data_IF_089971046335
#
_entry.id   IF_089971046335
#
_cell.length_a   1.000
_cell.length_b   1.000
_cell.length_c   1.000
_cell.angle_alpha   90.00
_cell.angle_beta   90.00
_cell.angle_gamma   90.00
#
_symmetry.space_group_name_H-M   'P 1'
#
loop_
_entity.id
_entity.type
_entity.pdbx_description
1 polymer ?
#
# COMPACT_ATOMS: atom_id res chain seq x y z
N UNK A 1 -11.05 13.03 5.68
CA UNK A 1 -11.09 11.79 5.40
C UNK A 1 -10.26 11.27 6.38
N UNK A 2 -9.84 9.50 6.54
CA UNK A 2 -9.60 8.97 7.15
C UNK A 2 -7.55 8.72 6.85
N UNK A 3 -6.79 9.42 7.92
CA UNK A 3 -5.36 9.12 7.76
C UNK A 3 -4.78 8.30 7.02
N UNK A 4 -3.68 7.84 5.87
CA UNK A 4 -3.00 6.37 6.33
C UNK A 4 -2.14 6.45 7.45
N UNK A 5 -1.90 5.30 7.96
CA UNK A 5 -1.04 5.08 9.56
C UNK A 5 -0.04 5.17 9.31
N UNK A 6 0.65 5.84 10.47
CA UNK A 6 2.11 5.81 10.44
C UNK A 6 3.32 4.80 10.04
N UNK A 7 2.68 3.84 10.49
CA UNK A 7 3.39 2.53 10.33
C UNK A 7 2.10 1.14 9.70
N UNK A 8 2.62 0.31 8.12
CA UNK A 8 2.03 -0.44 8.28
C UNK A 8 2.74 -1.97 8.16
N UNK A 9 2.07 -3.24 8.75
CA UNK A 9 2.94 -4.12 8.33
C UNK A 9 2.10 -5.13 8.12
N UNK A 10 2.10 -5.65 6.94
CA UNK A 10 0.92 -6.65 6.33
C UNK A 10 1.52 -7.95 5.77
N UNK A 11 0.72 -8.95 5.73
CA UNK A 11 1.06 -10.30 5.42
C UNK A 11 0.17 -10.17 4.17
N UNK A 12 0.95 -10.92 2.85
CA UNK A 12 0.42 -10.08 1.45
C UNK A 12 -0.02 -11.55 0.85
N UNK A 13 -1.26 -12.11 0.61
CA UNK A 13 -1.42 -13.46 -0.33
C UNK A 13 -2.69 -13.30 -1.32
N UNK A 14 -1.65 -13.95 -2.49
CA UNK A 14 -2.53 -13.79 -3.80
C UNK A 14 -2.67 -15.32 -3.78
N UNK A 15 -4.00 -15.66 -4.33
CA UNK A 15 -4.56 -17.19 -4.83
C UNK A 15 -5.40 -17.12 -6.16
N UNK A 16 -5.26 -17.83 -6.81
CA UNK A 16 -6.62 -18.64 -7.91
C UNK A 16 -7.59 -18.87 -6.62
N UNK A 17 -7.27 -19.70 -5.70
CA UNK A 17 -8.49 -20.37 -4.96
C UNK A 17 -9.21 -19.56 -4.20
N UNK A 18 -10.51 -19.92 -3.55
CA UNK A 18 -11.80 -19.11 -2.84
C UNK A 18 -11.10 -18.45 -1.02
N UNK A 19 -9.78 -18.83 -0.86
CA UNK A 19 -9.49 -18.90 0.59
C UNK A 19 -7.71 -18.88 0.91
N UNK A 20 -7.32 -17.98 2.09
CA UNK A 20 -5.95 -17.90 1.90
C UNK A 20 -5.55 -18.34 2.94
N UNK A 21 -4.70 -19.09 2.84
CA UNK A 21 -3.93 -19.41 4.37
C UNK A 21 -2.44 -18.98 4.88
N UNK A 22 -2.90 -18.41 6.06
CA UNK A 22 -1.76 -17.75 6.95
C UNK A 22 -0.84 -18.43 8.19
N UNK A 23 -0.30 -18.91 7.67
CA UNK A 23 1.08 -19.33 9.15
C UNK A 23 0.90 -18.93 10.17
N UNK A 24 0.53 -19.45 11.15
CA UNK A 24 0.32 -18.77 12.77
C UNK A 24 2.10 -17.87 12.68
N UNK A 25 3.02 -17.96 12.26
CA UNK A 25 4.78 -17.54 12.05
C UNK A 25 4.18 -16.16 11.98
N UNK A 26 3.52 -16.30 10.58
CA UNK A 26 3.17 -14.71 10.31
C UNK A 26 2.19 -13.92 10.84
N UNK A 27 1.50 -14.39 11.32
CA UNK A 27 0.44 -13.51 12.01
C UNK A 27 0.72 -13.41 13.49
N UNK A 28 1.92 -13.99 13.68
CA UNK A 28 2.69 -13.55 15.52
C UNK A 28 3.83 -12.80 14.89
N UNK A 29 3.83 -12.41 13.99
CA UNK A 29 4.90 -11.50 13.32
C UNK A 29 4.73 -10.26 13.14
N UNK A 30 3.31 -9.83 12.56
CA UNK A 30 2.70 -8.89 12.46
C UNK A 30 2.19 -7.32 13.63
N UNK A 31 1.60 -8.11 14.63
CA UNK A 31 1.55 -6.96 15.90
C UNK A 31 2.54 -5.85 16.06
N UNK A 32 2.34 -4.76 16.20
CA UNK A 32 3.28 -4.16 16.68
C UNK A 32 3.04 -2.86 17.42
N UNK A 33 3.00 -2.34 18.44
CA UNK A 33 2.57 -1.66 19.56
C UNK A 33 2.21 -0.59 18.78
N UNK A 34 1.26 0.64 19.82
CA UNK A 34 0.53 1.82 19.60
C UNK A 34 0.69 2.53 18.07
N UNK A 35 -0.20 2.47 16.90
CA UNK A 35 -0.55 3.44 15.60
C UNK A 35 0.23 2.36 14.53
N UNK A 36 0.58 1.24 14.63
CA UNK A 36 0.70 0.18 13.89
C UNK A 36 -0.18 -0.30 13.20
N UNK A 37 -0.99 -0.10 11.78
CA UNK A 37 -1.79 -1.03 11.48
C UNK A 37 -1.33 -2.60 11.07
N UNK A 38 -1.67 -3.85 11.32
CA UNK A 38 -1.18 -5.01 11.21
C UNK A 38 -2.37 -5.53 10.51
N UNK A 39 -2.17 -6.04 9.42
CA UNK A 39 -3.39 -6.44 8.45
C UNK A 39 -2.85 -7.74 7.93
N UNK A 40 -3.91 -8.41 7.24
CA UNK A 40 -3.91 -9.69 5.99
C UNK A 40 -4.15 -8.75 4.73
N UNK A 41 -3.38 -8.93 3.75
CA UNK A 41 -4.10 -8.26 2.58
C UNK A 41 -4.38 -9.35 1.54
N UNK A 42 -5.56 -10.01 1.29
CA UNK A 42 -6.02 -11.11 0.20
C UNK A 42 -6.00 -10.04 -1.35
N UNK A 43 -5.81 -11.17 -2.13
CA UNK A 43 -6.11 -10.64 -3.17
C UNK A 43 -6.34 -11.88 -4.33
N UNK A 44 -7.41 -11.99 -4.44
CA UNK A 44 -7.96 -12.93 -5.56
C UNK A 44 -7.90 -12.96 -6.84
N UNK A 45 -8.18 -14.31 -7.46
CA UNK A 45 -8.35 -14.42 -9.23
C UNK A 45 -9.13 -15.79 -9.03
N UNK A 46 -10.66 -16.00 -8.56
CA UNK A 46 -10.83 -17.18 -8.41
C UNK A 46 -12.46 -16.95 -9.18
N UNK A 47 -12.95 -16.12 -10.13
CA UNK A 47 -14.15 -16.32 -11.01
C UNK A 47 -15.03 -15.19 -10.31
N UNK A 48 -14.89 -14.65 -9.14
CA UNK A 48 -15.93 -14.07 -8.70
C UNK A 48 -15.73 -12.53 -8.84
N UNK A 49 -16.83 -11.81 -10.09
CA UNK A 49 -16.61 -10.41 -10.31
C UNK A 49 -16.45 -9.32 -9.41
N UNK A 50 -17.26 -9.60 -7.95
CA UNK A 50 -16.91 -8.86 -7.24
C UNK A 50 -15.94 -8.48 -6.22
N UNK A 51 -14.98 -9.49 -5.85
CA UNK A 51 -13.67 -9.57 -5.41
C UNK A 51 -12.19 -9.49 -6.13
N UNK A 52 -12.90 -10.12 -7.53
CA UNK A 52 -11.44 -10.32 -8.50
C UNK A 52 -10.95 -9.88 -8.88
N UNK A 53 -9.54 -9.24 -8.77
CA UNK A 53 -8.48 -8.15 -8.12
C UNK A 53 -8.46 -7.34 -7.65
N UNK A 54 -9.26 -7.02 -6.24
CA UNK A 54 -9.66 -6.12 -5.41
C UNK A 54 -8.67 -6.83 -4.01
N UNK A 55 -8.36 -5.44 -3.92
CA UNK A 55 -7.31 -6.14 -2.03
C UNK A 55 -8.35 -6.39 -1.08
N UNK A 56 -8.92 -7.20 -0.74
CA UNK A 56 -9.23 -7.23 0.61
C UNK A 56 -8.14 -7.19 1.54
N UNK A 57 -8.52 -6.12 2.59
CA UNK A 57 -7.52 -5.38 3.65
C UNK A 57 -8.49 -5.90 4.94
N UNK A 58 -7.73 -6.85 6.13
CA UNK A 58 -8.17 -7.10 6.78
C UNK A 58 -7.63 -6.91 8.47
N UNK A 59 -7.94 -7.27 9.39
CA UNK A 59 -6.95 -7.20 10.54
C UNK A 59 -6.77 -8.42 11.38
N UNK A 60 -5.44 -8.69 11.56
CA UNK A 60 -4.43 -10.01 11.48
C UNK A 60 -4.98 -10.47 12.80
N UNK A 61 -5.00 -10.25 13.79
CA UNK A 61 -5.98 -10.14 14.92
C UNK A 61 -7.22 -10.09 14.91
N UNK A 62 -7.90 -9.20 14.30
CA UNK A 62 -9.32 -9.83 14.49
C UNK A 62 -10.03 -11.31 13.75
N UNK A 63 -9.33 -11.25 12.68
CA UNK A 63 -10.09 -12.16 11.67
C UNK A 63 -8.97 -13.45 12.11
N UNK A 64 -7.71 -13.67 12.17
CA UNK A 64 -7.28 -14.53 12.07
C UNK A 64 -6.61 -15.04 13.73
N UNK A 65 -6.72 -14.22 14.72
CA UNK A 65 -6.30 -14.69 15.60
C UNK A 65 -6.96 -15.77 16.74
N UNK A 66 -7.67 -16.43 16.50
CA UNK A 66 -8.11 -17.90 17.30
C UNK A 66 -8.03 -18.88 16.42
N UNK A 67 -6.96 -20.10 16.35
CA UNK A 67 -7.42 -21.20 15.78
C UNK A 67 -6.25 -21.89 16.14
N UNK A 68 -6.19 -23.10 16.36
CA UNK A 68 -5.64 -24.16 16.57
C UNK A 68 -5.01 -24.73 15.74
N UNK A 69 -3.72 -24.73 15.35
CA UNK A 69 -3.06 -25.55 14.17
C UNK A 69 -1.77 -24.61 13.77
N UNK A 70 -0.96 -25.17 12.34
CA UNK A 70 0.20 -24.47 12.42
C UNK A 70 0.13 -23.02 11.16
N UNK A 71 -1.48 -23.06 10.54
CA UNK A 71 -2.26 -22.07 10.07
C UNK A 71 -3.12 -22.02 9.91
N UNK A 72 -3.99 -20.65 9.85
CA UNK A 72 -5.00 -20.14 9.71
C UNK A 72 -5.74 -19.89 8.24
N UNK A 73 -6.73 -21.06 7.94
CA UNK A 73 -7.54 -20.53 5.86
C UNK A 73 -8.66 -19.78 6.45
N UNK A 74 -8.63 -18.97 5.44
CA UNK A 74 -10.21 -18.00 6.20
C UNK A 74 -10.69 -17.78 4.68
N UNK A 75 -11.82 -17.93 3.55
CA UNK A 75 -12.26 -17.74 2.98
C UNK A 75 -13.03 -16.44 2.66
N UNK A 76 -13.12 -16.52 1.07
CA UNK A 76 -13.60 -14.96 0.70
C UNK A 76 -14.07 -14.19 0.87
N UNK A 77 -15.47 -15.36 1.43
CA UNK A 77 -16.79 -14.20 2.13
C UNK A 77 -16.00 -13.66 3.43
N UNK A 78 -15.78 -14.48 4.15
CA UNK A 78 -15.37 -14.27 5.59
C UNK A 78 -14.50 -13.10 5.73
N UNK A 79 -13.26 -12.74 4.86
CA UNK A 79 -12.33 -12.31 4.42
C UNK A 79 -12.92 -11.12 4.22
N UNK A 80 -13.71 -10.89 2.51
CA UNK A 80 -14.50 -9.66 2.46
C UNK A 80 -15.79 -9.09 3.80
N UNK A 81 -16.34 -9.92 4.53
CA UNK A 81 -17.26 -9.68 5.58
C UNK A 81 -16.24 -8.63 6.77
N UNK A 82 -14.97 -9.13 7.05
CA UNK A 82 -13.80 -8.32 7.62
C UNK A 82 -13.14 -6.87 7.07
N UNK A 83 -13.03 -7.13 5.63
CA UNK A 83 -12.59 -6.04 5.24
C UNK A 83 -14.10 -4.75 5.45
N UNK A 84 -15.24 -5.09 5.01
CA UNK A 84 -15.84 -4.15 5.21
C UNK A 84 -16.49 -3.71 6.57
N UNK A 85 -16.32 -4.69 7.54
CA UNK A 85 -16.75 -4.03 8.97
C UNK A 85 -15.76 -3.91 9.95
N UNK A 86 -14.51 -3.37 9.30
CA UNK A 86 -13.16 -2.72 10.41
C UNK A 86 -13.07 -1.52 10.26
N UNK A 87 -13.64 -0.51 10.66
CA UNK A 87 -13.69 0.90 9.70
C UNK A 87 -11.79 1.11 10.02
N UNK A 88 -11.02 0.82 11.33
CA UNK A 88 -10.05 1.02 11.65
C UNK A 88 -8.76 0.96 9.98
N UNK A 89 -9.03 0.32 9.18
CA UNK A 89 -8.44 -0.08 8.16
C UNK A 89 -8.92 1.01 6.77
N UNK A 90 -10.11 2.09 6.70
CA UNK A 90 -10.53 2.39 5.75
C UNK A 90 -9.85 3.11 4.95
N UNK A 91 -8.67 4.02 5.68
CA UNK A 91 -8.01 4.62 4.53
C UNK A 91 -7.14 3.68 4.18
N UNK A 92 -6.00 2.75 4.58
CA UNK A 92 -5.64 2.17 3.66
C UNK A 92 -6.40 1.51 2.43
N UNK A 93 -7.59 0.96 2.66
CA UNK A 93 -8.71 0.57 1.76
C UNK A 93 -8.64 1.80 0.70
N UNK A 94 -8.79 2.85 1.01
CA UNK A 94 -9.37 3.64 0.05
C UNK A 94 -8.03 4.16 -0.64
N UNK A 95 -7.25 3.99 -0.21
CA UNK A 95 -5.90 4.39 -0.75
C UNK A 95 -5.52 3.75 -2.27
N UNK A 96 -5.51 2.02 -1.94
CA UNK A 96 -5.83 1.14 -2.67
C UNK A 96 -6.62 0.94 -3.54
N UNK A 97 -7.91 1.02 -3.59
CA UNK A 97 -8.57 1.29 -4.42
C UNK A 97 -8.79 2.45 -5.05
N UNK A 98 -8.21 3.39 -4.88
CA UNK A 98 -8.09 5.05 -5.62
C UNK A 98 -6.65 4.62 -6.61
N UNK A 99 -5.66 3.76 -6.58
CA UNK A 99 -4.78 4.12 -7.10
C UNK A 99 -3.96 2.65 -7.84
N UNK A 100 -4.53 1.23 -7.26
CA UNK A 100 -4.28 0.00 -7.12
C UNK A 100 -4.05 -0.47 -9.08
N UNK A 101 -5.64 -0.26 -9.64
CA UNK A 101 -5.80 -0.36 -11.10
C UNK A 101 -5.14 0.45 -12.27
N UNK A 102 -4.12 1.77 -12.12
CA UNK A 102 -3.24 2.57 -12.65
C UNK A 102 -1.90 2.40 -12.30
N UNK A 103 -1.80 1.77 -11.12
CA UNK A 103 -0.51 1.32 -10.31
C UNK A 103 -0.65 0.26 -11.09
N UNK A 104 -0.99 -0.75 -10.98
CA UNK A 104 -0.84 -2.19 -12.11
C UNK A 104 -0.44 -1.98 -13.45
N UNK A 105 -1.12 -1.28 -14.46
CA UNK A 105 -1.06 -0.69 -15.46
C UNK A 105 -0.12 -0.08 -15.94
N UNK A 106 0.62 0.87 -15.25
CA UNK A 106 2.03 1.42 -15.39
C UNK A 106 2.66 0.71 -14.71
N UNK A 107 2.68 -0.15 -14.31
CA UNK A 107 4.23 -1.16 -13.99
C UNK A 107 3.53 -2.43 -14.66
N UNK A 108 2.82 -3.12 -15.36
CA UNK A 108 2.53 -4.17 -16.38
C UNK A 108 3.89 -4.53 -16.54
N UNK A 109 4.16 -4.28 -17.35
CA UNK A 109 5.78 -4.70 -18.33
C UNK A 109 6.75 -4.81 -17.42
N UNK A 110 6.84 -4.39 -16.06
CA UNK A 110 7.46 -4.93 -15.16
C UNK A 110 7.59 -6.46 -14.67
N UNK A 111 6.08 -5.99 -14.18
CA UNK A 111 5.13 -7.51 -13.58
C UNK A 111 5.49 -8.64 -14.42
N UNK A 112 5.47 -8.25 -15.67
CA UNK A 112 5.55 -9.85 -16.88
C UNK A 112 7.05 -10.22 -16.92
N UNK A 113 8.24 -9.42 -16.93
CA UNK A 113 9.08 -9.34 -16.95
C UNK A 113 9.67 -9.96 -15.50
N UNK A 114 9.09 -10.70 -14.65
CA UNK A 114 9.09 -10.92 -13.34
C UNK A 114 9.98 -9.84 -12.26
N UNK A 115 10.05 -10.97 -10.96
CA UNK A 115 10.09 -10.30 -9.83
C UNK A 115 11.33 -9.40 -9.67
N UNK A 116 12.51 -9.52 -10.06
CA UNK A 116 13.75 -8.58 -9.96
C UNK A 116 13.64 -7.74 -10.98
N UNK A 117 12.92 -7.80 -12.03
CA UNK A 117 12.28 -6.50 -12.74
C UNK A 117 11.50 -5.55 -11.61
N UNK A 118 10.69 -6.07 -11.78
CA UNK A 118 9.41 -5.28 -10.81
C UNK A 118 9.98 -4.27 -9.55
N UNK A 119 10.34 -5.66 -8.72
CA UNK A 119 11.39 -5.30 -7.48
C UNK A 119 12.53 -3.89 -7.74
N UNK A 120 13.59 -4.22 -8.55
CA UNK A 120 14.52 -3.07 -9.04
C UNK A 120 13.63 -2.21 -9.30
N UNK A 121 12.79 -2.01 -10.72
CA UNK A 121 12.21 -0.86 -10.91
C UNK A 121 11.64 0.05 -10.03
N UNK A 122 10.79 -0.20 -8.70
CA UNK A 122 10.03 0.16 -8.28
C UNK A 122 11.08 0.85 -7.20
N UNK A 123 11.85 -0.07 -7.07
CA UNK A 123 12.84 0.38 -5.65
C UNK A 123 13.39 2.26 -6.35
N UNK A 124 13.87 1.61 -7.45
CA UNK A 124 14.99 2.84 -8.35
C UNK A 124 13.94 3.61 -8.47
N UNK A 125 12.43 3.77 -8.33
CA UNK A 125 11.61 4.87 -8.66
C UNK A 125 11.36 5.28 -7.69
N UNK A 126 10.44 4.97 -6.56
CA UNK A 126 10.69 5.04 -5.50
C UNK A 126 11.86 5.97 -4.82
N UNK A 127 12.42 5.64 -4.47
CA UNK A 127 13.92 6.18 -4.34
C UNK A 127 14.25 7.89 -5.31
N UNK A 128 13.85 7.37 -5.93
CA UNK A 128 14.12 8.79 -7.53
C UNK A 128 12.49 9.93 -7.34
N UNK A 129 11.64 9.58 -6.74
CA UNK A 129 10.71 9.97 -6.53
C UNK A 129 9.68 10.21 -7.49
N UNK A 130 9.50 9.06 -8.02
CA UNK A 130 9.30 9.14 -9.47
C UNK A 130 7.76 8.08 -10.00
N UNK A 131 7.55 7.39 -8.36
CA UNK A 131 6.80 6.41 -8.40
C UNK A 131 5.14 6.68 -8.54
N UNK A 132 4.94 7.95 -9.39
CA UNK A 132 3.78 8.86 -9.89
C UNK A 132 3.99 8.99 -10.82
N UNK A 133 4.83 8.82 -11.91
CA UNK A 133 5.20 9.37 -13.06
C UNK A 133 4.90 7.85 -13.65
N UNK A 134 4.31 8.90 -15.31
CA UNK A 134 3.12 7.92 -16.23
C UNK A 134 2.13 7.16 -15.73
N UNK A 135 1.38 7.42 -14.42
CA UNK A 135 -0.02 6.99 -13.71
C UNK A 135 -0.76 7.06 -15.32
N UNK A 136 -1.47 6.40 -15.58
CA UNK A 136 -2.59 6.91 -16.62
C UNK A 136 -3.80 7.59 -15.96
N UNK A 137 -3.62 9.05 -16.55
CA UNK A 137 -4.80 9.63 -16.21
C UNK A 137 -6.24 9.16 -15.99
N UNK A 138 -6.20 8.54 -17.26
CA UNK A 138 -7.59 7.47 -17.70
C UNK A 138 -8.12 6.97 -16.65
N UNK A 139 -9.26 6.59 -16.14
CA UNK A 139 -9.90 5.65 -15.51
C UNK A 139 -9.43 4.00 -15.67
N UNK A 140 -8.88 3.06 -15.75
CA UNK A 140 -9.14 1.68 -15.85
C UNK A 140 -9.95 1.24 -15.61
N UNK A 141 -10.88 0.53 -16.18
CA UNK A 141 -11.98 -0.45 -16.83
C UNK A 141 -11.58 -1.48 -15.85
N UNK A 142 -12.63 -2.26 -14.83
CA UNK A 142 -12.68 -3.49 -14.68
C UNK A 142 -12.39 -4.69 -15.09
N UNK A 143 -12.97 -4.97 -16.56
CA UNK A 143 -12.32 -6.06 -16.94
C UNK A 143 -11.02 -5.79 -17.44
N UNK A 144 -10.33 -4.28 -17.72
CA UNK A 144 -8.97 -4.21 -18.62
C UNK A 144 -8.20 -4.38 -17.13
N UNK A 145 -8.35 -4.11 -16.24
CA UNK A 145 -7.39 -4.64 -14.66
C UNK A 145 -7.76 -6.38 -14.47
N UNK A 146 -8.89 -6.68 -14.63
CA UNK A 146 -8.62 -8.17 -14.84
C UNK A 146 -7.69 -9.26 -15.31
N UNK A 147 -7.88 -8.00 -16.57
CA UNK A 147 -6.94 -8.82 -17.68
C UNK A 147 -5.64 -9.10 -17.72
N UNK A 148 -5.21 -7.37 -16.75
CA UNK A 148 -4.01 -7.24 -16.62
C UNK A 148 -3.16 -8.11 -15.44
N UNK A 149 -4.27 -8.38 -14.72
CA UNK A 149 -3.52 -9.56 -14.18
C UNK A 149 -3.55 -10.84 -14.17
N UNK A 150 -4.82 -11.68 -15.00
CA UNK A 150 -4.55 -12.24 -15.12
C UNK A 150 -3.07 -12.85 -16.79
N UNK A 151 -2.64 -11.57 -17.04
CA UNK A 151 -1.35 -12.04 -17.53
C UNK A 151 -0.50 -12.14 -17.37
N UNK A 152 -0.36 -11.25 -16.05
CA UNK A 152 1.09 -11.53 -15.12
C UNK A 152 1.04 -13.00 -14.37
N UNK A 153 -0.17 -13.50 -14.05
CA UNK A 153 -0.20 -15.00 -13.67
C UNK A 153 -0.17 -16.41 -15.10
N UNK A 154 -0.56 -15.90 -16.00
CA UNK A 154 -0.28 -16.60 -17.13
C UNK A 154 0.86 -16.70 -17.45
N UNK A 155 1.67 -16.11 -17.20
CA UNK A 155 3.40 -15.54 -17.92
C UNK A 155 3.97 -16.17 -16.69
N UNK A 156 3.82 -16.09 -14.70
CA UNK A 156 4.75 -16.77 -14.47
C UNK A 156 4.20 -17.71 -13.26
N UNK A 157 3.13 -18.13 -13.88
CA UNK A 157 2.32 -19.08 -12.69
C UNK A 157 1.84 -18.38 -11.16
N UNK A 158 1.31 -19.13 -10.49
CA UNK A 158 0.54 -18.19 -9.13
C UNK A 158 1.53 -17.55 -7.92
N UNK A 159 2.84 -18.63 -8.11
CA UNK A 159 3.71 -18.81 -6.47
C UNK A 159 4.28 -17.33 -7.28
N UNK A 160 4.86 -16.98 -8.50
CA UNK A 160 5.83 -16.13 -8.61
C UNK A 160 5.30 -14.84 -8.83
N UNK A 161 3.95 -14.64 -9.28
CA UNK A 161 3.00 -13.75 -9.59
C UNK A 161 2.57 -12.95 -7.92
N UNK A 162 2.16 -13.79 -6.64
CA UNK A 162 2.28 -13.93 -5.27
C UNK A 162 3.20 -12.64 -4.75
N UNK A 163 4.57 -13.01 -5.42
CA UNK A 163 5.83 -12.21 -4.90
C UNK A 163 5.81 -10.72 -5.86
N UNK A 164 4.94 -10.81 -7.09
CA UNK A 164 4.75 -9.51 -7.85
C UNK A 164 4.03 -8.70 -7.05
N UNK A 165 2.81 -8.70 -6.79
CA UNK A 165 1.71 -8.52 -6.16
C UNK A 165 2.10 -7.88 -4.68
N UNK A 166 2.84 -8.59 -4.37
CA UNK A 166 3.61 -8.16 -2.84
C UNK A 166 4.28 -7.02 -3.41
N UNK A 167 5.09 -6.81 -4.19
CA UNK A 167 6.26 -5.89 -4.72
C UNK A 167 5.08 -4.58 -5.00
N UNK A 168 4.17 -4.94 -5.60
CA UNK A 168 3.72 -3.80 -6.08
C UNK A 168 2.00 -3.70 -4.92
N UNK A 169 1.70 -4.21 -4.20
CA UNK A 169 1.13 -3.80 -3.04
C UNK A 169 1.86 -2.97 -2.13
N UNK A 170 3.20 -3.04 -1.89
CA UNK A 170 3.87 -2.51 -1.10
C UNK A 170 4.27 -1.20 -1.96
N UNK A 171 4.55 -0.59 -3.03
CA UNK A 171 4.89 -0.05 -3.31
C UNK A 171 3.62 1.38 -4.46
N UNK A 172 2.46 0.54 -4.30
CA UNK A 172 0.74 1.20 -4.24
C UNK A 172 0.84 2.11 -3.30
N UNK A 173 1.43 1.50 -1.76
CA UNK A 173 0.63 1.79 -0.46
C UNK A 173 2.27 3.06 0.04
N UNK A 174 3.10 2.90 -0.88
CA UNK A 174 4.30 4.37 -0.73
C UNK A 174 4.10 5.20 -1.26
N UNK A 175 3.04 5.03 -2.59
CA UNK A 175 2.70 6.55 -3.00
C UNK A 175 1.83 7.39 -2.17
N UNK A 176 1.23 7.04 -0.68
CA UNK A 176 0.68 7.64 0.09
C UNK A 176 1.90 8.55 0.96
N UNK A 177 3.20 8.34 1.00
CA UNK A 177 4.28 9.26 1.44
C UNK A 177 5.36 8.46 2.27
N UNK A 178 5.22 7.04 2.13
CA UNK A 178 6.39 6.23 3.12
C UNK A 178 7.46 6.74 2.19
N UNK A 179 8.65 6.45 3.56
CA UNK A 179 10.14 6.99 3.15
C UNK A 179 10.27 5.33 3.13
N UNK A 180 10.32 4.65 3.55
CA UNK A 180 10.58 3.66 4.23
C UNK A 180 9.80 2.16 3.67
N UNK A 181 10.09 1.41 2.53
CA UNK A 181 9.69 0.27 2.10
C UNK A 181 10.06 -0.83 2.21
N UNK A 182 9.76 -1.63 3.27
CA UNK A 182 10.38 -3.39 3.92
C UNK A 182 9.78 -4.02 3.13
N UNK A 183 10.25 -4.98 2.08
CA UNK A 183 9.38 -6.51 1.32
C UNK A 183 10.43 -7.78 1.77
N UNK A 184 9.99 -8.64 2.31
CA UNK A 184 10.50 -9.64 2.90
C UNK A 184 10.10 -10.82 1.76
N UNK A 185 10.69 -11.44 1.10
CA UNK A 185 10.33 -12.72 0.29
C UNK A 185 10.69 -13.96 1.05
N UNK A 186 11.50 -14.05 1.96
CA UNK A 186 11.52 -15.06 3.11
C UNK A 186 11.21 -14.26 4.71
N UNK A 187 11.17 -13.51 4.69
CA UNK A 187 10.88 -13.07 6.51
C UNK A 187 9.42 -12.41 6.25
N UNK A 188 9.58 -12.05 7.91
CA UNK A 188 7.83 -11.69 8.41
C UNK A 188 8.26 -10.52 9.18
N UNK A 189 7.39 -9.74 8.90
CA UNK A 189 6.14 -9.87 7.42
C UNK A 189 6.59 -9.44 6.26
N UNK A 190 5.58 -9.78 5.39
CA UNK A 190 5.75 -9.62 4.22
C UNK A 190 6.11 -8.16 3.84
N UNK A 191 5.49 -7.30 3.92
CA UNK A 191 5.77 -5.87 4.32
C UNK A 191 5.61 -5.62 5.44
N UNK A 192 6.35 -4.31 5.35
CA UNK A 192 6.52 -3.31 6.25
C UNK A 192 6.76 -2.01 5.75
N UNK A 193 5.53 -0.71 5.66
CA UNK A 193 5.83 0.31 5.40
C UNK A 193 5.86 1.15 6.54
N UNK A 194 7.04 2.81 6.36
CA UNK A 194 7.28 3.46 8.07
C UNK A 194 7.58 5.16 6.60
N UNK A 195 7.71 5.73 8.02
CA UNK A 195 8.05 6.80 7.57
C UNK A 195 7.68 7.84 6.57
N UNK A 196 6.12 7.67 7.10
CA UNK A 196 5.11 8.42 6.33
C UNK A 196 5.31 10.34 6.06
N UNK A 197 5.59 11.01 4.57
CA UNK A 197 5.76 12.01 5.04
C UNK A 197 4.01 12.83 4.57
N UNK A 198 4.13 12.95 6.57
CA UNK A 198 2.78 13.83 6.87
C UNK A 198 1.97 13.87 7.44
N UNK A 199 2.80 13.66 8.69
CA UNK A 199 2.62 14.18 10.02
C UNK A 199 3.12 15.74 10.38
N UNK A 200 4.20 16.06 9.84
CA UNK A 200 5.01 17.59 9.32
C UNK A 200 3.89 18.30 8.27
N UNK A 201 2.84 18.69 8.55
CA UNK A 201 2.23 19.24 7.45
C UNK A 201 2.26 21.28 7.99
N UNK A 202 3.00 21.11 8.62
CA UNK A 202 4.33 22.22 9.52
C UNK A 202 5.45 22.37 8.17
N UNK A 203 5.40 23.29 7.69
CA UNK A 203 7.00 24.09 6.85
C UNK A 203 8.01 24.23 8.30
N UNK A 204 9.31 23.43 7.67
CA UNK A 204 10.21 23.72 8.87
C UNK A 204 9.79 25.37 9.12
N UNK A 205 10.95 25.40 10.24
CA UNK A 205 11.35 26.58 10.42
C UNK A 205 12.31 27.56 10.06
N UNK A 206 12.80 26.39 9.17
CA UNK A 206 14.06 26.75 7.72
C UNK A 206 13.52 27.96 6.67
N UNK A 207 12.47 26.48 6.23
CA UNK A 207 11.47 26.80 5.14
C UNK A 207 10.70 28.22 5.60
N UNK A 208 9.72 28.56 6.48
CA UNK A 208 9.25 29.43 7.00
C UNK A 208 10.17 30.58 6.96
N UNK A 209 10.98 30.44 7.21
CA UNK A 209 12.02 32.02 7.84
C UNK A 209 12.34 32.15 6.33
N UNK A 210 12.69 31.22 5.46
CA UNK A 210 12.97 31.62 3.96
C UNK A 210 11.86 32.15 2.96
N UNK A 211 10.35 31.26 3.13
CA UNK A 211 9.60 31.82 2.66
C UNK A 211 8.81 33.52 3.15
N UNK A 212 8.99 33.77 4.80
CA UNK A 212 9.73 34.93 5.60
C UNK A 212 10.69 35.96 4.61
N UNK A 213 11.35 35.74 4.54
CA UNK A 213 12.93 36.87 3.69
C UNK A 213 12.43 36.90 2.21
N UNK A 214 11.42 36.08 1.74
CA UNK A 214 11.29 36.23 0.24
C UNK A 214 10.25 37.62 0.43
N UNK A 215 9.10 37.12 0.89
CA UNK A 215 8.16 38.29 1.23
C UNK A 215 8.89 39.67 1.70
N UNK A 216 9.38 39.38 2.76
CA UNK A 216 10.31 40.61 2.94
C UNK A 216 11.07 41.60 1.99
N UNK A 217 11.72 41.04 1.04
CA UNK A 217 12.26 41.39 -0.03
C UNK A 217 11.51 41.54 -1.17
N UNK A 218 10.58 41.14 -1.41
CA UNK A 218 9.54 41.73 -2.65
C UNK A 218 8.39 42.83 -1.90
N UNK A 219 8.80 43.31 -0.44
CA UNK A 219 7.93 45.04 0.19
C UNK A 219 7.12 43.78 0.68
N UNK A 220 6.13 42.63 0.73
CA UNK A 220 4.89 42.43 0.95
C UNK A 220 4.82 41.55 2.74
N UNK A 221 5.33 42.84 3.66
CA UNK A 221 5.92 42.55 5.23
C UNK A 221 4.62 42.27 5.89
N UNK A 222 3.02 42.63 5.38
CA UNK A 222 2.11 41.73 6.34
C UNK A 222 2.37 40.21 5.36
N UNK A 223 2.40 39.95 4.35
CA UNK A 223 2.45 38.66 4.39
C UNK A 223 3.24 37.95 4.76
N UNK A 224 4.85 38.11 5.13
CA UNK A 224 5.81 37.90 6.02
C UNK A 224 5.72 38.16 7.09
N UNK A 225 4.76 38.29 7.88
CA UNK A 225 3.96 37.98 9.37
C UNK A 225 3.36 37.15 9.44
N UNK A 226 2.38 36.88 8.59
CA UNK A 226 1.26 35.55 8.23
C UNK A 226 2.06 34.25 8.07
N UNK A 227 2.96 34.49 7.58
CA UNK A 227 3.45 33.59 6.76
C UNK A 227 4.23 33.19 8.59
N UNK A 228 5.36 33.74 9.34
CA UNK A 228 5.57 33.37 10.55
C UNK A 228 4.73 32.74 11.14
N UNK A 229 3.26 33.51 11.64
CA UNK A 229 2.57 33.16 12.50
C UNK A 229 1.68 31.86 12.16
N UNK A 230 1.19 32.08 11.10
CA UNK A 230 0.69 30.76 10.60
C UNK A 230 0.83 29.32 10.03
N UNK A 231 2.70 29.56 10.00
CA UNK A 231 3.12 28.11 9.48
C UNK A 231 4.19 27.82 10.25
N UNK A 232 4.82 28.98 11.24
CA UNK A 232 6.23 29.14 12.11
C UNK A 232 5.89 28.43 13.27
N UNK A 233 4.72 27.91 13.37
CA UNK A 233 4.39 27.14 15.34
C UNK A 233 5.34 25.84 15.56
#
# INVERSE_FOLDING_TARGET
MSELPPRIRAEVKFTTGTGIGVPIRELEALPAGPRCAAVVAGLFLCGDAEIDGRWLIADARGTFGRRAGDSVSVGKDELSRAHLSQPAHDAIRDHLDANWRSFLAANLELAVKGHDATKSGLDRLHKEGRLTEGFPEDRILDAEHAEHMKRVVESLGESQSGVIFQDLFAYCLALGGYKDVGINAVGVPDVELAGLSGSDSGFSAGEVAEIAAACRQSGRMELAVKVERELGG
#
